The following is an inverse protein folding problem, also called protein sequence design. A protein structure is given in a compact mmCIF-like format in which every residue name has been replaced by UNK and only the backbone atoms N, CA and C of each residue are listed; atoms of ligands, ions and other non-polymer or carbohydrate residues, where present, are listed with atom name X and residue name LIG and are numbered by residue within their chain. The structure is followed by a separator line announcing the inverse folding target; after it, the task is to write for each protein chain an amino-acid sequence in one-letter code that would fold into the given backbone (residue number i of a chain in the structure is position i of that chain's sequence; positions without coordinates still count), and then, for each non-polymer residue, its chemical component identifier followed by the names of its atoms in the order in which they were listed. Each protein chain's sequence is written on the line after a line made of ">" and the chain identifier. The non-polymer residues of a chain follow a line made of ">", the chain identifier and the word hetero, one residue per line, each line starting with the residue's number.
data_IF_380764984979
#
_entry.id   IF_380764984979
#
_cell.length_a   1.000
_cell.length_b   1.000
_cell.length_c   1.000
_cell.angle_alpha   90.00
_cell.angle_beta   90.00
_cell.angle_gamma   90.00
#
_symmetry.space_group_name_H-M   'P 1'
#
loop_
_entity.id
_entity.type
_entity.pdbx_description
1 polymer ?
#
# COMPACT_ATOMS: atom_id res chain seq x y z
N UNK A 1 16.39 -12.66 -6.85
CA UNK A 1 16.11 -11.81 -8.91
C UNK A 1 15.16 -12.76 -9.47
N UNK A 2 14.00 -12.35 -9.81
CA UNK A 2 13.23 -12.87 -11.06
C UNK A 2 13.67 -12.31 -12.18
N UNK A 3 13.83 -13.36 -13.43
CA UNK A 3 14.71 -13.22 -14.62
C UNK A 3 14.06 -11.74 -15.06
N UNK A 4 12.99 -11.05 -14.70
CA UNK A 4 12.26 -9.72 -15.32
C UNK A 4 12.97 -8.51 -14.42
N UNK A 5 13.66 -8.32 -13.38
CA UNK A 5 14.09 -7.12 -12.99
C UNK A 5 13.08 -6.83 -12.23
N UNK A 6 12.32 -7.34 -11.85
CA UNK A 6 11.21 -6.94 -10.97
C UNK A 6 11.66 -7.57 -9.32
N UNK A 7 11.62 -6.67 -8.39
CA UNK A 7 12.03 -6.74 -6.97
C UNK A 7 11.28 -7.98 -6.52
N UNK A 8 12.02 -8.98 -6.54
CA UNK A 8 11.20 -9.72 -5.59
C UNK A 8 10.63 -9.42 -4.51
N UNK A 9 9.37 -9.47 -4.32
CA UNK A 9 8.52 -9.08 -2.99
C UNK A 9 9.09 -10.00 -2.02
N UNK A 10 9.81 -9.90 -1.22
CA UNK A 10 10.83 -10.85 -0.31
C UNK A 10 9.63 -11.04 0.81
N UNK A 11 8.33 -10.63 0.45
CA UNK A 11 7.22 -10.81 1.82
C UNK A 11 6.06 -11.45 1.31
N UNK A 12 5.85 -12.08 -0.09
CA UNK A 12 4.88 -12.35 -0.06
C UNK A 12 4.87 -13.52 0.35
N UNK A 13 3.62 -14.01 1.29
CA UNK A 13 3.12 -15.49 1.49
C UNK A 13 2.57 -16.67 0.12
N UNK A 14 3.24 -17.61 0.64
CA UNK A 14 2.12 -18.61 -0.25
C UNK A 14 0.78 -18.48 -0.23
N UNK A 15 0.61 -18.64 -1.91
CA UNK A 15 -1.09 -18.54 -2.36
C UNK A 15 -2.16 -19.32 -1.88
N UNK A 16 -3.07 -18.50 -1.09
CA UNK A 16 -3.99 -19.18 0.32
C UNK A 16 -4.67 -19.51 -0.92
N UNK A 17 -5.31 -19.51 -1.85
CA UNK A 17 -6.18 -19.55 -2.67
C UNK A 17 -8.01 -18.53 -2.52
N UNK A 18 -7.79 -17.66 -1.80
CA UNK A 18 -8.58 -16.79 -1.50
C UNK A 18 -8.52 -15.55 -2.38
N UNK A 19 -9.82 -15.33 -2.61
CA UNK A 19 -9.83 -14.08 -3.60
C UNK A 19 -10.46 -13.19 -2.90
N UNK A 20 -9.82 -11.74 -2.65
CA UNK A 20 -10.51 -10.40 -2.05
C UNK A 20 -10.99 -9.53 -2.96
N UNK A 21 -12.27 -9.04 -2.75
CA UNK A 21 -12.49 -7.97 -4.15
C UNK A 21 -12.53 -6.35 -2.46
N UNK A 22 -11.91 -5.50 -3.09
CA UNK A 22 -11.87 -4.39 -2.22
C UNK A 22 -12.54 -3.12 -3.08
N UNK A 23 -13.47 -2.69 -2.62
CA UNK A 23 -14.50 -1.67 -3.17
C UNK A 23 -13.90 -0.06 -2.56
N UNK A 24 -13.72 0.58 -3.44
CA UNK A 24 -13.17 1.80 -3.27
C UNK A 24 -11.20 1.96 -3.42
N UNK A 25 -11.06 2.91 -3.90
CA UNK A 25 -9.56 2.68 -4.36
C UNK A 25 -8.78 4.09 -3.16
N UNK A 26 -9.03 3.99 -1.57
CA UNK A 26 -8.87 5.27 -1.34
C UNK A 26 -7.66 4.76 -0.12
N UNK A 27 -6.92 5.45 0.15
CA UNK A 27 -6.15 4.97 1.31
C UNK A 27 -5.97 3.78 2.41
N UNK A 28 -7.15 3.90 2.61
CA UNK A 28 -7.71 2.49 3.42
C UNK A 28 -7.70 1.60 2.67
N UNK A 29 -8.60 1.40 1.91
CA UNK A 29 -8.58 0.57 0.53
C UNK A 29 -7.34 0.16 -0.27
N UNK A 30 -6.66 1.11 -0.31
CA UNK A 30 -5.36 0.46 -1.03
C UNK A 30 -4.53 -0.34 -0.20
N UNK A 31 -4.17 0.34 1.39
CA UNK A 31 -3.24 -0.94 2.50
C UNK A 31 -4.48 -1.50 2.62
N UNK A 32 -5.43 -1.93 3.01
CA UNK A 32 -6.37 -3.40 3.14
C UNK A 32 -5.41 -4.38 1.65
N UNK A 33 -5.50 -3.90 0.52
CA UNK A 33 -5.28 -4.73 -0.59
C UNK A 33 -4.09 -5.01 -1.21
N UNK A 34 -2.86 -4.20 -0.44
CA UNK A 34 -1.44 -4.09 0.18
C UNK A 34 -1.41 -5.35 0.93
N UNK A 35 -1.70 -5.57 2.59
CA UNK A 35 -1.58 -6.70 3.04
C UNK A 35 -2.80 -7.74 2.86
N UNK A 36 -3.22 -7.86 1.84
CA UNK A 36 -4.20 -9.01 1.67
C UNK A 36 -3.34 -9.77 0.67
N UNK A 37 -2.72 -8.92 -0.05
CA UNK A 37 -2.21 -9.32 -1.49
C UNK A 37 -0.40 -10.08 -0.64
N UNK A 38 -0.34 -9.85 0.25
CA UNK A 38 1.19 -9.55 1.20
C UNK A 38 0.92 -10.93 2.05
N UNK A 39 -0.56 -11.12 2.14
CA UNK A 39 -0.86 -12.38 2.58
C UNK A 39 -0.99 -13.93 2.06
N UNK A 40 -0.51 -13.17 0.59
CA UNK A 40 -0.85 -14.50 -0.31
C UNK A 40 -2.13 -14.28 -1.23
N UNK A 41 -3.30 -13.38 -0.48
CA UNK A 41 -4.24 -13.55 -1.27
C UNK A 41 -4.57 -12.69 -2.43
N UNK A 42 -5.76 -13.52 -3.74
CA UNK A 42 -5.29 -12.63 -5.00
C UNK A 42 -6.71 -11.44 -4.80
N UNK A 43 -6.10 -10.40 -5.22
CA UNK A 43 -7.01 -9.16 -4.81
C UNK A 43 -7.51 -8.32 -5.91
N UNK A 44 -8.73 -7.87 -6.15
CA UNK A 44 -9.30 -7.34 -6.74
C UNK A 44 -9.27 -5.74 -6.46
N UNK A 45 -9.20 -4.84 -6.99
CA UNK A 45 -9.57 -3.45 -6.37
C UNK A 45 -10.87 -3.12 -7.35
N UNK A 46 -11.66 -2.43 -7.08
CA UNK A 46 -12.62 -1.45 -8.05
C UNK A 46 -13.00 -0.06 -7.31
N UNK A 47 -12.74 0.66 -8.51
CA UNK A 47 -13.24 2.27 -7.78
C UNK A 47 -14.20 2.62 -8.72
N UNK A 48 -15.31 3.56 -8.32
CA UNK A 48 -15.97 4.46 -8.55
C UNK A 48 -15.67 5.24 -9.99
N UNK A 49 -14.86 5.95 -9.26
CA UNK A 49 -14.23 7.14 -10.36
C UNK A 49 -13.20 6.79 -11.78
N UNK A 50 -13.44 6.48 -12.73
CA UNK A 50 -13.00 6.16 -13.79
C UNK A 50 -11.19 6.30 -13.96
N UNK A 51 -10.77 7.36 -13.51
CA UNK A 51 -9.34 8.15 -13.08
C UNK A 51 -9.46 8.40 -11.93
N UNK A 52 -8.09 8.17 -10.87
CA UNK A 52 -8.08 8.84 -9.54
C UNK A 52 -7.87 10.88 -10.12
N UNK A 53 -8.63 11.24 -9.31
CA UNK A 53 -8.83 12.67 -9.85
C UNK A 53 -7.57 12.42 -8.20
N UNK A 54 -7.00 13.59 -8.34
CA UNK A 54 -6.09 14.35 -7.35
C UNK A 54 -6.77 15.71 -6.86
N UNK A 55 -7.72 14.74 -5.76
CA UNK A 55 -8.66 15.58 -4.71
C UNK A 55 -7.71 16.35 -3.58
N UNK A 56 -7.48 17.74 -3.33
CA UNK A 56 -6.57 18.22 -2.54
C UNK A 56 -7.17 18.28 -1.12
N UNK A 57 -6.38 16.77 -0.39
CA UNK A 57 -6.74 17.25 0.98
C UNK A 57 -5.71 16.33 2.15
N UNK A 58 -5.72 16.73 3.39
CA UNK A 58 -5.12 16.34 4.21
C UNK A 58 -5.17 15.22 5.13
N UNK A 59 -3.97 14.39 5.11
CA UNK A 59 -4.46 12.82 5.34
C UNK A 59 -3.15 12.57 6.79
N UNK A 60 -3.33 12.48 7.70
CA UNK A 60 -2.61 12.08 9.16
C UNK A 60 -2.57 10.82 9.31
N UNK A 61 -1.43 10.50 9.08
CA UNK A 61 -0.82 8.99 9.67
C UNK A 61 -0.63 9.16 11.26
N UNK A 62 -0.98 8.93 12.41
CA UNK A 62 -0.15 8.63 13.55
C UNK A 62 1.10 7.31 13.64
N UNK A 63 1.52 7.32 14.75
CA UNK A 63 2.68 6.70 14.93
C UNK A 63 1.93 5.02 14.68
N UNK A 64 0.99 4.53 15.16
CA UNK A 64 0.58 3.39 14.90
C UNK A 64 0.14 3.01 13.28
N UNK A 65 0.30 3.73 12.48
CA UNK A 65 -0.34 3.41 11.04
C UNK A 65 1.24 3.33 10.73
N UNK A 66 1.77 4.39 11.12
CA UNK A 66 3.45 4.29 10.82
C UNK A 66 4.16 3.09 10.84
N UNK A 67 3.61 2.52 11.83
CA UNK A 67 4.64 0.80 12.14
C UNK A 67 4.19 -0.19 10.74
N UNK A 68 2.69 -0.29 10.28
CA UNK A 68 2.16 -0.61 9.13
C UNK A 68 2.98 -0.10 7.69
N UNK A 69 3.27 0.63 7.43
CA UNK A 69 3.78 1.13 6.01
C UNK A 69 5.54 1.40 6.44
N UNK A 70 5.90 1.35 7.83
CA UNK A 70 7.07 0.54 8.05
C UNK A 70 7.76 -0.90 7.82
N UNK A 71 6.75 -1.83 7.29
CA UNK A 71 6.75 -3.06 6.90
C UNK A 71 6.31 -3.27 5.71
N UNK A 72 6.35 -2.16 4.85
CA UNK A 72 6.43 -2.13 3.09
C UNK A 72 7.49 -1.87 2.94
N UNK A 73 8.12 -2.54 1.80
CA UNK A 73 9.62 -2.65 1.23
C UNK A 73 10.53 -2.59 2.48
N UNK A 74 10.39 -3.20 3.53
CA UNK A 74 11.94 -2.99 4.85
C UNK A 74 11.61 -1.30 4.74
N UNK A 75 10.45 -0.60 4.91
CA UNK A 75 10.69 1.06 5.45
C UNK A 75 11.49 2.11 4.42
N UNK A 76 11.10 0.93 2.81
CA UNK A 76 11.28 2.05 1.62
C UNK A 76 9.97 3.36 1.74
N UNK A 77 9.12 2.96 2.00
CA UNK A 77 7.75 3.56 1.64
C UNK A 77 7.59 4.69 2.36
N UNK A 78 8.10 4.93 3.64
CA UNK A 78 8.21 5.58 4.61
C UNK A 78 9.24 6.26 4.00
N UNK A 79 10.21 5.73 4.21
CA UNK A 79 11.56 6.99 3.52
C UNK A 79 11.04 7.60 2.34
N UNK A 80 10.66 7.55 1.23
CA UNK A 80 10.21 7.85 0.06
C UNK A 80 8.64 9.34 0.73
N UNK A 81 8.24 8.58 1.68
CA UNK A 81 6.92 9.75 1.72
C UNK A 81 6.98 10.92 2.99
N UNK A 82 8.53 10.48 4.14
CA UNK A 82 9.02 11.80 4.88
C UNK A 82 9.22 12.98 4.08
N UNK A 83 10.08 12.88 3.08
CA UNK A 83 10.08 14.41 2.44
C UNK A 83 8.72 14.89 1.80
N UNK A 84 7.65 14.54 1.93
CA UNK A 84 6.37 14.35 1.29
C UNK A 84 5.72 14.97 3.06
N UNK A 85 5.73 14.73 3.97
CA UNK A 85 5.27 14.98 5.15
C UNK A 85 5.33 16.67 5.58
N UNK A 86 4.11 17.18 5.57
CA UNK A 86 4.21 18.44 6.40
C UNK A 86 4.96 18.85 7.53
N UNK A 87 5.07 17.06 8.50
CA UNK A 87 5.74 17.48 9.66
C UNK A 87 7.57 17.95 9.62
N UNK A 88 7.55 17.15 8.70
CA UNK A 88 9.43 17.07 8.47
C UNK A 88 9.33 18.70 8.11
N UNK A 89 9.09 19.63 7.79
CA UNK A 89 9.24 20.90 7.85
C UNK A 89 8.91 22.01 8.67
N UNK A 90 8.51 21.66 9.98
CA UNK A 90 8.45 21.97 10.94
C UNK A 90 9.71 21.73 11.70
#
# INVERSE_FOLDING_TARGET
>A
MDSNGNAIDATSRPPTGIKVIVVGAGFGGLGAAIECHRQGHAVEVYEAFPELKQLGDIISFGPNAGRIFYRWSNGEIVRRMRPLSVCHRL
#
